data_IF_616909977068
#
_entry.id   IF_616909977068
#
_cell.length_a   1.000
_cell.length_b   1.000
_cell.length_c   1.000
_cell.angle_alpha   90.00
_cell.angle_beta   90.00
_cell.angle_gamma   90.00
#
_symmetry.space_group_name_H-M   'P 1'
#
loop_
_entity.id
_entity.type
_entity.pdbx_description
1 polymer ?
#
# COMPACT_ATOMS: atom_id res chain seq x y z
N UNK A 1 -34.50 11.80 -19.99
CA UNK A 1 -34.28 10.59 -19.72
C UNK A 1 -33.76 9.79 -21.08
N UNK A 2 -33.12 9.01 -21.11
CA UNK A 2 -32.62 8.50 -22.08
C UNK A 2 -32.85 6.76 -22.05
N UNK A 3 -34.65 6.63 -22.27
CA UNK A 3 -35.16 5.93 -22.38
C UNK A 3 -34.92 5.55 -23.41
N UNK A 4 -35.00 3.81 -23.49
CA UNK A 4 -34.95 2.94 -24.42
C UNK A 4 -33.34 2.56 -25.29
N UNK A 5 -32.31 3.54 -24.44
CA UNK A 5 -31.31 2.92 -24.84
C UNK A 5 -30.65 1.65 -24.06
N UNK A 6 -30.02 0.23 -24.60
CA UNK A 6 -29.41 -0.42 -24.33
C UNK A 6 -28.17 -0.17 -23.64
N UNK A 7 -28.44 -0.52 -22.44
CA UNK A 7 -26.81 -0.70 -21.46
C UNK A 7 -26.17 -1.88 -21.89
N UNK A 8 -24.60 -1.89 -21.80
CA UNK A 8 -23.86 -2.61 -21.21
C UNK A 8 -23.10 -2.30 -20.00
N UNK A 9 -22.62 -3.54 -19.74
CA UNK A 9 -21.98 -3.61 -18.02
C UNK A 9 -20.97 -4.32 -18.30
N UNK A 10 -19.52 -3.70 -17.94
CA UNK A 10 -18.26 -4.66 -18.42
C UNK A 10 -17.31 -4.33 -17.40
N UNK A 11 -17.33 -4.97 -16.31
CA UNK A 11 -16.58 -4.81 -14.98
C UNK A 11 -16.11 -6.17 -14.60
N UNK A 12 -15.24 -6.09 -13.30
CA UNK A 12 -14.79 -7.17 -13.07
C UNK A 12 -14.79 -7.14 -11.14
N UNK A 13 -15.70 -6.63 -10.92
CA UNK A 13 -16.71 -6.52 -9.59
C UNK A 13 -17.66 -7.02 -9.50
N UNK A 14 -18.00 -7.27 -7.84
CA UNK A 14 -19.34 -7.83 -7.80
C UNK A 14 -20.67 -6.62 -8.26
N UNK A 15 -21.27 -7.33 -9.30
CA UNK A 15 -22.28 -6.87 -10.15
C UNK A 15 -23.62 -6.77 -8.61
N UNK A 16 -24.09 -5.47 -8.62
CA UNK A 16 -25.14 -5.32 -8.10
C UNK A 16 -26.26 -6.13 -8.71
N UNK A 17 -27.57 -6.09 -7.91
CA UNK A 17 -28.68 -6.89 -8.79
C UNK A 17 -29.73 -5.62 -9.45
N UNK A 18 -29.03 -4.34 -8.98
CA UNK A 18 -29.94 -3.12 -9.93
C UNK A 18 -29.56 -3.32 -11.30
N UNK A 19 -28.26 -4.15 -11.40
CA UNK A 19 -27.83 -3.89 -13.04
C UNK A 19 -28.24 -5.20 -14.26
N UNK A 20 -28.49 -6.45 -13.00
CA UNK A 20 -28.91 -8.06 -13.20
C UNK A 20 -30.38 -7.70 -14.50
N UNK A 21 -31.50 -6.24 -14.33
CA UNK A 21 -32.63 -6.43 -15.04
C UNK A 21 -32.43 -5.25 -16.08
N UNK A 22 -30.95 -4.37 -15.96
CA UNK A 22 -30.97 -3.32 -17.12
C UNK A 22 -30.47 -2.95 -17.62
N UNK A 23 -28.65 -3.94 -17.54
CA UNK A 23 -27.74 -3.98 -18.17
C UNK A 23 -27.43 -5.42 -19.29
N UNK A 24 -26.88 -5.11 -20.50
CA UNK A 24 -26.32 -6.47 -20.75
C UNK A 24 -24.65 -6.59 -19.77
N UNK A 25 -24.43 -7.79 -19.47
CA UNK A 25 -23.50 -7.68 -18.60
C UNK A 25 -22.08 -8.93 -19.27
N UNK A 26 -21.13 -8.37 -19.05
CA UNK A 26 -19.95 -8.91 -19.50
C UNK A 26 -19.00 -8.92 -18.36
N UNK A 27 -19.23 -9.85 -17.63
CA UNK A 27 -18.45 -9.88 -16.04
C UNK A 27 -17.89 -10.87 -15.72
N UNK A 28 -16.13 -10.70 -14.84
CA UNK A 28 -15.58 -11.78 -14.16
C UNK A 28 -15.23 -11.25 -12.97
N UNK A 29 -15.55 -12.11 -11.92
CA UNK A 29 -15.01 -11.58 -10.60
C UNK A 29 -14.11 -12.11 -10.00
N UNK A 30 -13.29 -12.88 -11.03
CA UNK A 30 -11.99 -13.20 -10.87
C UNK A 30 -10.82 -12.25 -11.68
N UNK A 31 -11.19 -12.07 -12.94
CA UNK A 31 -10.67 -10.54 -13.53
C UNK A 31 -9.77 -9.85 -12.44
N UNK A 32 -8.40 -9.47 -12.98
CA UNK A 32 -8.34 -8.36 -11.91
C UNK A 32 -7.76 -7.36 -12.35
N UNK A 33 -8.60 -6.80 -13.83
CA UNK A 33 -9.07 -5.52 -14.11
C UNK A 33 -9.58 -6.20 -15.00
N UNK A 34 -10.38 -4.45 -15.60
CA UNK A 34 -11.76 -4.24 -16.34
C UNK A 34 -11.19 -4.49 -17.86
N UNK A 35 -9.70 -4.56 -17.81
CA UNK A 35 -8.86 -4.19 -19.19
C UNK A 35 -8.65 -5.76 -19.50
N UNK A 36 -8.67 -6.72 -18.74
CA UNK A 36 -8.51 -8.29 -19.22
C UNK A 36 -9.85 -8.48 -20.01
N UNK A 37 -10.99 -8.15 -19.58
CA UNK A 37 -12.27 -8.25 -20.01
C UNK A 37 -12.16 -7.37 -21.75
N UNK A 38 -12.06 -6.19 -21.52
CA UNK A 38 -12.09 -5.23 -22.58
C UNK A 38 -11.14 -6.09 -23.87
N UNK A 39 -9.91 -6.82 -23.56
CA UNK A 39 -8.57 -7.60 -23.78
C UNK A 39 -9.44 -8.78 -24.62
N UNK A 40 -10.12 -9.30 -23.91
CA UNK A 40 -11.11 -10.57 -24.36
C UNK A 40 -12.22 -10.56 -25.38
N UNK A 41 -13.08 -9.32 -24.79
CA UNK A 41 -13.82 -9.01 -25.71
C UNK A 41 -13.02 -8.61 -27.52
N UNK A 42 -12.27 -8.09 -27.54
CA UNK A 42 -11.43 -7.93 -29.25
C UNK A 42 -10.92 -9.00 -29.24
N UNK A 43 -10.94 -10.53 -28.40
CA UNK A 43 -10.51 -11.21 -28.82
C UNK A 43 -11.33 -12.11 -29.43
N UNK A 44 -12.22 -12.22 -29.15
CA UNK A 44 -13.91 -12.68 -29.39
C UNK A 44 -14.64 -12.42 -30.15
N UNK A 45 -14.43 -11.02 -30.70
CA UNK A 45 -14.94 -10.55 -31.52
C UNK A 45 -14.58 -10.42 -33.10
N UNK A 46 -13.00 -10.82 -32.50
CA UNK A 46 -11.92 -11.17 -34.29
C UNK A 46 -11.29 -9.56 -34.47
N UNK A 47 -11.51 -8.15 -33.35
CA UNK A 47 -10.99 -7.19 -33.79
C UNK A 47 -9.39 -7.08 -33.28
N UNK A 48 -8.72 -6.91 -34.56
CA UNK A 48 -7.30 -5.85 -34.01
C UNK A 48 -7.71 -4.94 -32.71
N UNK A 49 -6.43 -5.13 -31.86
CA UNK A 49 -6.14 -4.38 -31.08
C UNK A 49 -5.06 -2.71 -31.34
N UNK A 50 -5.90 -1.59 -31.78
CA UNK A 50 -4.93 -0.80 -31.92
C UNK A 50 -3.69 -0.40 -30.80
N UNK A 51 -2.20 -0.04 -31.38
CA UNK A 51 -1.31 -0.08 -30.72
C UNK A 51 -1.28 1.03 -29.56
N UNK A 52 -2.13 2.10 -29.74
CA UNK A 52 -2.38 2.78 -28.50
C UNK A 52 -3.17 1.98 -27.64
N UNK A 53 -4.65 1.80 -28.41
CA UNK A 53 -5.59 0.35 -26.87
C UNK A 53 -4.28 -0.39 -26.45
N UNK A 54 -3.92 -0.96 -26.87
CA UNK A 54 -3.05 -2.11 -26.48
C UNK A 54 -1.87 -1.69 -25.03
N UNK A 55 -1.84 -0.34 -25.16
CA UNK A 55 -0.56 0.61 -24.39
C UNK A 55 -1.77 0.66 -23.28
N UNK A 56 -3.09 1.05 -23.51
CA UNK A 56 -4.02 1.69 -21.98
C UNK A 56 -4.43 0.69 -21.62
N UNK A 57 -4.57 -0.59 -22.11
CA UNK A 57 -5.37 -1.69 -21.60
C UNK A 57 -3.73 -2.62 -20.65
N UNK A 58 -2.71 -2.31 -21.59
CA UNK A 58 -1.66 -2.63 -20.43
C UNK A 58 -1.22 -2.04 -19.13
N UNK A 59 -1.04 -0.75 -19.20
CA UNK A 59 -1.17 0.19 -18.07
C UNK A 59 -2.69 -0.10 -17.20
N UNK A 60 -3.35 -0.09 -17.45
CA UNK A 60 -4.85 -0.73 -16.70
C UNK A 60 -4.95 -1.58 -16.08
N UNK A 61 -4.07 -2.88 -16.68
CA UNK A 61 -3.25 -3.92 -16.08
C UNK A 61 -2.53 -4.27 -14.72
N UNK A 62 -1.73 -3.25 -15.25
CA UNK A 62 -0.36 -3.30 -14.22
C UNK A 62 -0.79 -2.28 -13.09
N UNK A 63 -1.98 -1.42 -13.14
CA UNK A 63 -2.43 -0.46 -12.31
C UNK A 63 -3.26 -1.40 -11.44
N UNK A 64 -4.15 -2.27 -11.59
CA UNK A 64 -5.18 -3.13 -11.09
C UNK A 64 -4.44 -3.83 -10.17
N UNK A 65 -3.60 -4.50 -10.97
CA UNK A 65 -2.95 -5.64 -10.15
C UNK A 65 -1.50 -5.58 -9.61
N UNK A 66 -1.68 -3.81 -9.35
CA UNK A 66 -0.64 -3.58 -8.42
C UNK A 66 1.17 -3.82 -8.84
N UNK A 67 1.52 -3.80 -10.06
CA UNK A 67 2.45 -4.14 -10.74
C UNK A 67 3.00 -5.95 -10.51
N UNK A 68 1.72 -6.21 -11.03
CA UNK A 68 1.60 -8.01 -11.13
C UNK A 68 1.46 -8.55 -9.59
N UNK A 69 1.62 -7.85 -8.24
CA UNK A 69 1.75 -7.80 -7.35
C UNK A 69 -0.09 -9.46 -7.24
N UNK A 70 -0.82 -9.06 -7.49
CA UNK A 70 -1.93 -9.78 -7.23
C UNK A 70 -2.49 -10.84 -8.60
N UNK A 71 -1.91 -10.28 -9.49
CA UNK A 71 -1.61 -11.28 -10.92
C UNK A 71 -2.28 -12.54 -10.90
N UNK A 72 -3.02 -13.45 -12.09
CA UNK A 72 -2.99 -14.54 -12.19
C UNK A 72 -2.64 -15.32 -13.14
N UNK A 73 -2.44 -16.28 -13.72
CA UNK A 73 -1.79 -16.84 -14.99
C UNK A 73 -2.22 -15.78 -16.10
N UNK A 74 -3.57 -15.85 -16.41
CA UNK A 74 -4.51 -15.53 -17.79
C UNK A 74 -3.81 -13.81 -17.85
N UNK A 75 -3.60 -13.43 -16.44
CA UNK A 75 -2.90 -11.60 -16.84
C UNK A 75 -1.78 -11.66 -17.20
N UNK A 76 -1.00 -12.92 -16.89
CA UNK A 76 -0.06 -12.58 -17.63
C UNK A 76 0.21 -12.95 -19.11
N UNK A 77 -0.70 -14.02 -19.65
CA UNK A 77 -0.60 -14.19 -21.14
C UNK A 77 -1.40 -12.82 -21.74
N UNK A 78 -2.56 -12.50 -21.14
CA UNK A 78 -2.81 -10.97 -22.00
C UNK A 78 -2.01 -10.04 -21.70
N UNK A 79 -0.86 -9.74 -20.47
CA UNK A 79 -0.18 -8.79 -20.61
C UNK A 79 1.07 -9.27 -21.74
N UNK A 80 1.39 -10.62 -21.74
CA UNK A 80 2.85 -10.65 -23.15
C UNK A 80 2.06 -10.23 -24.67
N UNK A 81 0.70 -11.03 -24.62
CA UNK A 81 0.04 -10.64 -25.96
C UNK A 81 0.26 -8.93 -26.54
N UNK A 82 -0.34 -8.14 -25.25
CA UNK A 82 -0.53 -6.36 -25.56
C UNK A 82 0.69 -6.28 -25.41
N UNK A 83 1.78 -7.24 -25.14
CA UNK A 83 3.27 -6.34 -25.20
C UNK A 83 3.86 -6.49 -26.80
N UNK A 84 3.59 -7.46 -27.11
CA UNK A 84 3.72 -7.72 -28.85
C UNK A 84 3.60 -6.99 -29.40
N UNK A 85 2.14 -6.35 -29.53
CA UNK A 85 1.50 -5.23 -30.22
C UNK A 85 2.31 -4.22 -29.78
N UNK A 86 2.94 -3.80 -28.43
CA UNK A 86 3.31 -2.50 -28.03
C UNK A 86 4.53 -2.14 -28.45
N UNK A 87 5.36 -3.73 -28.65
CA UNK A 87 6.84 -3.67 -29.51
C UNK A 87 8.12 -3.30 -28.18
N UNK A 88 7.61 -2.12 -27.53
CA UNK A 88 8.72 -1.93 -26.19
C UNK A 88 8.47 -1.46 -25.33
N UNK A 89 8.46 -2.10 -23.74
CA UNK A 89 8.38 -1.95 -22.76
C UNK A 89 8.45 -0.23 -22.33
N UNK A 90 9.46 0.32 -23.02
CA UNK A 90 10.46 1.64 -22.50
C UNK A 90 9.10 2.75 -22.74
N UNK A 91 8.05 2.78 -21.45
CA UNK A 91 7.63 4.20 -20.89
C UNK A 91 6.06 3.58 -19.91
N UNK A 92 5.54 2.37 -19.88
CA UNK A 92 4.41 2.51 -18.71
C UNK A 92 4.91 2.49 -17.34
N UNK A 93 6.19 2.27 -16.73
CA UNK A 93 6.97 2.51 -15.55
C UNK A 93 6.58 3.66 -15.10
N UNK A 94 6.48 4.31 -15.64
CA UNK A 94 6.78 6.13 -15.44
C UNK A 94 5.37 6.56 -15.02
N UNK A 95 4.62 6.14 -16.07
CA UNK A 95 3.06 6.24 -15.90
C UNK A 95 2.77 5.89 -14.88
N UNK A 96 2.33 4.58 -14.21
CA UNK A 96 2.27 4.16 -13.34
C UNK A 96 2.90 4.48 -11.60
N UNK A 97 4.16 4.90 -11.69
CA UNK A 97 4.41 5.36 -10.42
C UNK A 97 4.69 6.84 -10.73
N UNK A 98 3.32 7.24 -9.78
CA UNK A 98 3.08 9.03 -9.70
C UNK A 98 4.57 9.50 -8.83
N UNK A 99 5.26 10.06 -9.97
CA UNK A 99 6.63 10.81 -9.62
C UNK A 99 6.80 11.79 -7.92
N UNK A 100 7.31 11.26 -7.08
CA UNK A 100 7.44 11.97 -5.94
C UNK A 100 8.17 12.96 -5.76
N UNK A 101 7.30 14.35 -5.29
CA UNK A 101 7.58 15.01 -5.36
C UNK A 101 9.04 16.06 -4.65
N UNK A 102 9.63 16.95 -4.58
CA UNK A 102 11.24 16.95 -3.71
C UNK A 102 10.93 17.04 -2.95
N UNK A 103 9.79 17.37 -2.05
CA UNK A 103 9.67 17.54 -0.76
C UNK A 103 9.43 16.10 -0.09
N UNK A 104 8.73 15.32 -0.57
CA UNK A 104 8.40 14.00 -0.06
C UNK A 104 9.82 13.25 -0.40
N UNK A 105 10.17 13.29 -1.36
CA UNK A 105 11.80 12.48 -1.22
C UNK A 105 13.06 13.25 -0.57
N UNK A 106 12.71 14.09 -0.25
CA UNK A 106 13.51 14.94 0.95
C UNK A 106 13.04 14.68 2.08
N UNK A 107 11.91 14.28 2.52
CA UNK A 107 11.08 13.60 3.97
C UNK A 107 12.05 12.14 4.01
N UNK A 108 11.78 11.20 2.95
CA UNK A 108 12.29 9.76 3.03
C UNK A 108 13.87 9.40 3.52
N UNK A 109 14.48 10.33 2.40
CA UNK A 109 15.78 10.48 2.23
C UNK A 109 15.99 10.99 4.11
N UNK A 110 16.02 12.29 4.26
CA UNK A 110 16.08 13.04 5.79
C UNK A 110 15.61 12.00 6.94
N UNK A 111 14.46 10.72 6.69
CA UNK A 111 13.77 10.12 7.79
C UNK A 111 15.03 9.06 7.95
N UNK A 112 15.63 8.68 7.22
CA UNK A 112 16.13 7.48 6.71
C UNK A 112 17.70 7.39 6.83
N UNK A 113 17.79 9.05 7.55
CA UNK A 113 19.50 9.13 7.87
C UNK A 113 19.42 9.35 9.55
N UNK A 114 18.40 10.05 10.06
CA UNK A 114 18.25 10.17 11.43
C UNK A 114 17.76 8.97 11.90
N UNK A 115 17.33 8.16 11.86
CA UNK A 115 16.20 7.02 11.99
C UNK A 115 17.35 5.99 13.18
N UNK A 116 16.62 6.25 13.98
CA UNK A 116 17.00 4.90 15.46
C UNK A 116 16.57 3.55 15.22
N UNK A 117 17.24 2.87 15.39
CA UNK A 117 17.48 1.43 14.63
C UNK A 117 17.38 0.54 15.75
N UNK A 118 16.38 -0.29 16.37
CA UNK A 118 16.39 -1.53 17.17
C UNK A 118 16.53 -3.01 16.58
N UNK A 119 16.72 -4.16 17.26
CA UNK A 119 16.55 -5.45 16.52
C UNK A 119 15.59 -6.10 17.95
N UNK A 120 14.92 -6.85 17.74
CA UNK A 120 14.29 -7.87 18.61
C UNK A 120 14.47 -9.43 17.64
N UNK A 121 15.10 -10.24 18.17
CA UNK A 121 15.61 -11.01 17.20
C UNK A 121 16.28 -10.68 15.99
N UNK A 122 15.59 -11.58 14.62
CA UNK A 122 16.22 -11.39 13.89
C UNK A 122 15.66 -10.32 12.81
N UNK A 123 14.53 -9.57 13.66
CA UNK A 123 13.62 -8.13 12.65
C UNK A 123 14.73 -7.35 13.38
N UNK A 124 14.72 -6.27 12.15
CA UNK A 124 14.44 -4.93 12.55
C UNK A 124 13.47 -3.91 12.54
N UNK A 125 13.56 -2.87 13.05
CA UNK A 125 12.65 -1.93 13.61
C UNK A 125 13.55 -0.72 13.84
N UNK A 126 12.84 0.34 12.76
CA UNK A 126 12.77 1.48 12.39
C UNK A 126 12.06 2.65 13.30
N UNK A 127 12.88 3.40 14.34
CA UNK A 127 11.69 4.68 14.50
C UNK A 127 12.41 5.72 14.58
N UNK A 128 11.72 7.02 13.61
CA UNK A 128 12.37 8.32 12.95
C UNK A 128 11.05 9.33 13.31
N UNK A 129 10.92 10.78 12.69
CA UNK A 129 10.37 12.11 12.79
C UNK A 129 10.52 12.39 11.10
N UNK A 130 9.75 13.38 10.78
CA UNK A 130 9.62 13.94 9.81
C UNK A 130 8.35 15.28 9.78
N UNK A 131 8.97 16.57 9.18
CA UNK A 131 7.63 17.57 8.97
C UNK A 131 6.50 17.04 8.21
N UNK A 132 6.85 16.04 7.22
CA UNK A 132 5.61 15.43 6.35
C UNK A 132 6.20 14.67 6.18
N UNK A 133 4.81 14.02 4.87
CA UNK A 133 4.88 12.65 4.41
C UNK A 133 5.48 11.23 5.09
N UNK A 134 4.90 11.39 6.38
CA UNK A 134 5.29 10.30 7.57
C UNK A 134 5.34 8.85 7.16
N UNK A 135 3.71 8.42 6.37
CA UNK A 135 2.78 7.37 5.49
C UNK A 135 3.93 7.02 4.31
N UNK A 136 4.43 7.75 3.15
CA UNK A 136 5.65 8.05 2.76
C UNK A 136 6.84 7.40 3.04
N UNK A 137 7.61 7.88 4.03
CA UNK A 137 8.60 7.81 4.69
C UNK A 137 8.49 6.40 5.64
N UNK A 138 7.73 5.73 6.24
CA UNK A 138 7.40 4.85 6.41
C UNK A 138 8.00 3.65 5.90
N UNK A 139 6.98 3.45 4.12
CA UNK A 139 7.22 2.69 3.46
C UNK A 139 8.70 2.70 2.73
N UNK A 140 9.38 3.75 2.83
CA UNK A 140 10.65 4.03 2.42
C UNK A 140 11.45 3.23 3.03
N UNK A 141 11.27 3.25 4.62
CA UNK A 141 11.78 2.08 5.58
C UNK A 141 12.02 0.99 5.32
N UNK A 142 11.09 0.73 5.42
CA UNK A 142 10.71 -1.21 5.08
C UNK A 142 11.36 -1.59 3.59
N UNK A 143 11.14 -0.69 2.54
CA UNK A 143 11.71 -0.81 1.54
C UNK A 143 13.39 -1.03 1.69
N UNK A 144 14.12 0.04 2.42
CA UNK A 144 15.81 -0.28 2.62
C UNK A 144 15.79 -1.57 3.59
N UNK A 145 15.12 -2.31 4.42
CA UNK A 145 15.37 -3.43 5.25
C UNK A 145 14.60 -3.51 6.37
N UNK A 146 13.82 -2.29 6.77
CA UNK A 146 13.33 -2.63 7.96
C UNK A 146 11.83 -3.79 8.32
N UNK A 147 11.61 -4.42 9.15
CA UNK A 147 10.74 -5.36 9.42
C UNK A 147 9.62 -4.05 9.79
N UNK A 148 9.72 -3.53 10.83
CA UNK A 148 9.02 -2.50 11.00
C UNK A 148 9.25 -1.20 11.51
N UNK A 149 8.28 0.06 10.74
CA UNK A 149 8.76 0.84 10.95
C UNK A 149 7.80 2.27 11.28
N UNK A 150 8.06 3.09 12.28
CA UNK A 150 7.21 4.29 13.36
C UNK A 150 7.94 5.22 12.88
N UNK A 151 7.03 6.27 12.12
CA UNK A 151 7.72 7.65 11.46
C UNK A 151 6.52 8.96 12.49
N UNK A 152 7.07 9.17 13.12
CA UNK A 152 6.51 10.61 13.58
C UNK A 152 6.46 11.93 13.18
N UNK A 153 5.17 12.56 12.59
CA UNK A 153 5.29 14.21 12.52
C UNK A 153 5.20 14.61 13.17
N UNK A 154 5.33 16.35 13.43
CA UNK A 154 4.56 17.31 14.03
C UNK A 154 4.45 18.03 12.95
N UNK A 155 3.17 18.70 13.05
CA UNK A 155 2.57 19.97 12.24
C UNK A 155 1.21 20.48 13.65
N UNK A 156 0.19 20.82 13.26
CA UNK A 156 -0.55 21.39 14.08
C UNK A 156 -0.99 20.09 15.47
N UNK A 157 -0.96 19.22 14.98
CA UNK A 157 -0.85 17.98 15.81
C UNK A 157 0.31 16.70 15.93
N UNK A 158 -0.07 15.78 16.99
CA UNK A 158 1.48 14.69 16.07
C UNK A 158 0.80 13.50 16.16
N UNK A 159 1.43 13.07 14.65
CA UNK A 159 0.47 12.00 13.80
C UNK A 159 1.77 11.04 14.10
N UNK A 160 1.32 9.74 14.26
CA UNK A 160 2.37 8.33 14.03
C UNK A 160 1.99 7.95 12.91
N UNK A 161 2.66 7.59 12.02
CA UNK A 161 2.43 6.04 10.68
C UNK A 161 3.47 5.24 11.18
N UNK A 162 2.71 4.25 10.79
CA UNK A 162 3.23 2.46 11.60
C UNK A 162 3.28 1.99 10.41
N UNK A 163 4.36 0.97 9.73
CA UNK A 163 4.58 -0.06 8.49
C UNK A 163 5.01 -1.45 8.99
N UNK A 164 4.67 -2.31 8.89
CA UNK A 164 4.84 -3.77 9.15
C UNK A 164 5.08 -4.12 7.45
N UNK A 165 6.19 -5.22 7.35
CA UNK A 165 6.04 -6.28 6.48
C UNK A 165 5.40 -7.29 7.06
N UNK A 166 4.69 -8.00 6.00
CA UNK A 166 3.72 -9.25 6.49
C UNK A 166 4.39 -10.60 7.10
N UNK A 167 5.37 -10.56 6.88
CA UNK A 167 6.11 -11.59 7.43
C UNK A 167 6.21 -11.49 8.88
N UNK A 168 6.78 -10.11 9.49
CA UNK A 168 6.67 -10.00 10.99
C UNK A 168 5.54 -10.48 11.82
N UNK A 169 4.19 -9.52 11.14
CA UNK A 169 2.85 -9.55 11.34
C UNK A 169 2.25 -10.41 12.03
N UNK A 170 2.37 -12.04 10.70
CA UNK A 170 2.55 -13.14 10.58
C UNK A 170 3.03 -14.48 12.03
N UNK A 171 4.18 -14.08 11.80
CA UNK A 171 5.46 -14.54 12.44
C UNK A 171 4.80 -14.29 14.31
N UNK A 172 4.75 -13.02 14.92
CA UNK A 172 4.82 -12.30 15.31
C UNK A 172 3.64 -12.37 16.26
N UNK A 173 2.29 -12.67 15.13
CA UNK A 173 0.99 -12.48 15.18
C UNK A 173 0.69 -10.92 16.13
N UNK A 174 1.62 -9.83 15.76
CA UNK A 174 1.51 -8.84 15.96
C UNK A 174 0.09 -7.85 15.34
N UNK A 175 -0.60 -6.89 15.81
CA UNK A 175 -1.57 -6.05 14.79
C UNK A 175 -1.33 -4.96 15.41
N UNK A 176 -0.64 -3.92 14.45
CA UNK A 176 0.05 -2.81 15.00
C UNK A 176 -1.23 -1.90 15.21
N UNK A 177 -2.64 -2.08 14.32
CA UNK A 177 -3.64 -0.83 14.87
C UNK A 177 -3.70 -1.32 16.46
N UNK A 178 -4.63 -2.70 16.47
CA UNK A 178 -4.62 -3.07 18.25
C UNK A 178 -3.76 -3.37 18.92
N UNK A 179 -2.88 -3.70 18.86
CA UNK A 179 -1.40 -4.07 20.04
C UNK A 179 -0.73 -2.73 20.48
N UNK A 180 -0.60 -1.50 19.45
CA UNK A 180 0.01 -0.26 19.31
C UNK A 180 -0.41 0.74 19.17
N UNK A 181 -1.47 1.16 18.39
CA UNK A 181 -1.75 2.52 17.90
C UNK A 181 -3.00 3.25 19.10
N UNK A 182 -3.52 1.92 19.01
CA UNK A 182 -4.53 2.15 20.10
C UNK A 182 -4.16 2.65 21.01
N UNK A 183 -3.21 1.68 22.07
CA UNK A 183 -2.75 2.07 23.27
C UNK A 183 -1.75 3.28 23.24
N UNK A 184 -0.72 3.66 21.89
CA UNK A 184 -0.26 4.77 21.67
C UNK A 184 -1.11 6.24 21.67
N UNK A 185 -2.24 5.90 21.44
CA UNK A 185 -3.42 7.40 20.93
C UNK A 185 -4.39 7.89 21.72
N UNK A 186 -4.40 6.72 23.05
CA UNK A 186 -4.64 6.75 24.22
C UNK A 186 -3.67 7.40 24.92
N UNK A 187 -2.57 7.23 25.37
CA UNK A 187 -1.39 7.36 25.88
C UNK A 187 -0.87 8.95 25.33
N UNK A 188 -1.47 9.71 23.94
CA UNK A 188 -1.01 11.04 23.79
C UNK A 188 -2.25 11.88 24.01
N UNK A 189 -2.83 11.11 24.40
CA UNK A 189 -4.17 12.15 25.14
C UNK A 189 -5.24 12.06 22.97
N UNK A 190 -5.05 11.03 22.46
CA UNK A 190 -5.94 11.18 21.05
C UNK A 190 -6.25 9.96 20.08
N UNK A 191 -6.44 9.82 19.24
CA UNK A 191 -6.55 8.38 18.94
C UNK A 191 -5.73 7.50 17.90
N UNK A 192 -5.90 6.10 18.08
CA UNK A 192 -4.94 5.23 17.19
C UNK A 192 -5.63 4.00 16.78
N UNK A 193 -5.27 3.67 15.81
CA UNK A 193 -6.15 2.16 14.88
C UNK A 193 -5.53 2.11 13.77
N UNK A 194 -5.84 0.92 13.29
CA UNK A 194 -5.88 0.64 11.32
C UNK A 194 -5.71 -0.33 11.64
N UNK A 195 -5.28 -1.50 10.67
CA UNK A 195 -4.32 -2.80 9.97
C UNK A 195 -3.52 -3.43 11.05
N UNK A 196 -3.16 -4.82 10.91
CA UNK A 196 -2.12 -5.32 10.96
C UNK A 196 -1.03 -4.80 10.71
N UNK A 197 -0.85 -4.76 9.65
CA UNK A 197 0.25 -4.12 8.89
C UNK A 197 0.64 -2.51 8.41
N UNK A 198 -0.59 -1.80 8.61
CA UNK A 198 -0.23 -0.47 7.92
C UNK A 198 -1.44 0.11 9.69
N UNK A 199 -1.08 0.96 10.69
CA UNK A 199 -1.39 1.96 11.39
C UNK A 199 -1.14 3.36 11.76
N UNK A 200 -2.16 4.17 12.76
CA UNK A 200 -1.49 5.08 12.71
C UNK A 200 -2.36 5.99 13.91
N UNK A 201 -1.88 6.93 14.89
CA UNK A 201 -2.36 7.38 16.11
C UNK A 201 -2.03 8.91 15.65
N UNK A 202 -3.19 9.88 16.06
CA UNK A 202 -2.78 10.88 16.73
C UNK A 202 -2.96 11.39 17.83
N UNK A 203 -2.48 12.81 18.38
CA UNK A 203 -2.18 13.17 19.69
C UNK A 203 -2.15 14.97 19.45
N UNK A 204 -2.05 15.61 20.97
CA UNK A 204 -2.21 16.65 21.03
C UNK A 204 -1.43 17.27 22.05
N UNK A 205 -0.37 18.13 21.55
CA UNK A 205 0.38 18.90 23.27
C UNK A 205 1.23 17.85 23.47
N UNK A 206 1.65 17.19 22.95
CA UNK A 206 3.13 16.16 22.99
C UNK A 206 4.21 16.44 22.19
N UNK A 207 5.47 16.11 22.90
CA UNK A 207 6.43 16.70 22.19
C UNK A 207 7.21 15.09 20.83
N UNK A 208 7.84 15.09 20.34
CA UNK A 208 8.59 13.89 19.37
C UNK A 208 8.96 12.82 20.45
N UNK A 209 10.07 13.72 21.31
CA UNK A 209 10.54 12.48 22.55
C UNK A 209 9.89 11.75 23.18
N UNK A 210 8.91 12.54 23.63
CA UNK A 210 7.95 11.76 24.62
C UNK A 210 6.77 10.80 23.72
N UNK A 211 6.72 11.03 22.62
CA UNK A 211 5.72 10.19 21.85
C UNK A 211 7.17 8.93 21.59
N UNK A 212 8.51 9.07 20.86
CA UNK A 212 9.30 7.98 21.02
C UNK A 212 9.86 7.28 21.81
N UNK A 213 9.48 7.65 23.00
CA UNK A 213 9.72 7.21 24.59
C UNK A 213 8.39 5.92 24.69
N UNK A 214 7.21 6.22 24.07
CA UNK A 214 6.18 5.70 24.25
C UNK A 214 6.19 4.35 23.53
N UNK A 215 6.46 4.88 21.95
CA UNK A 215 6.29 3.66 21.14
C UNK A 215 7.50 2.73 21.26
N UNK A 216 8.94 2.92 22.13
CA UNK A 216 9.67 2.12 22.66
C UNK A 216 9.36 0.93 23.51
N UNK A 217 8.21 2.03 24.63
CA UNK A 217 8.05 1.50 25.74
C UNK A 217 6.81 0.72 25.66
N UNK A 218 5.94 0.89 24.50
CA UNK A 218 4.91 -0.23 24.45
C UNK A 218 5.21 -1.32 22.94
N UNK A 219 6.22 -1.23 22.44
CA UNK A 219 6.75 -2.01 21.83
C UNK A 219 7.42 -3.09 22.40
N UNK A 220 8.13 -2.79 23.19
CA UNK A 220 9.41 -3.52 24.44
C UNK A 220 8.22 -4.23 25.16
N UNK A 221 7.68 -4.20 25.68
CA UNK A 221 6.40 -4.58 26.42
C UNK A 221 5.56 -6.08 25.50
N UNK A 222 5.28 -5.14 24.24
CA UNK A 222 4.34 -6.48 22.83
C UNK A 222 5.01 -7.24 22.70
N UNK A 223 6.36 -7.08 22.35
CA UNK A 223 7.97 -8.22 22.04
C UNK A 223 8.00 -9.07 23.01
N UNK A 224 8.22 -8.43 24.39
CA UNK A 224 8.45 -9.39 25.48
C UNK A 224 7.59 -10.42 26.07
N UNK A 225 5.78 -10.32 25.78
CA UNK A 225 5.00 -11.11 26.04
C UNK A 225 5.07 -11.88 24.71
N UNK A 226 5.78 -11.92 23.97
CA UNK A 226 6.43 -12.93 22.47
C UNK A 226 7.91 -13.59 22.50
N UNK A 227 8.29 -13.30 24.00
CA UNK A 227 9.99 -13.89 24.32
C UNK A 227 10.84 -13.31 23.56
N UNK A 228 10.81 -11.97 22.88
CA UNK A 228 11.79 -11.22 22.24
C UNK A 228 11.89 -9.83 23.24
N UNK A 229 13.15 -9.55 22.88
CA UNK A 229 13.55 -8.26 23.80
C UNK A 229 14.20 -7.43 22.41
N UNK A 230 13.71 -5.89 22.90
CA UNK A 230 14.01 -4.94 22.10
C UNK A 230 15.67 -4.41 22.52
N UNK A 231 16.20 -4.31 21.65
CA UNK A 231 17.72 -3.78 21.91
C UNK A 231 17.87 -2.35 20.72
N UNK A 232 18.18 -1.21 21.03
CA UNK A 232 19.09 -0.30 20.59
C UNK A 232 20.15 -0.68 20.06
N UNK A 233 20.49 -0.61 18.15
CA UNK A 233 21.63 -0.38 17.71
C UNK A 233 22.03 0.68 17.85
N UNK A 234 23.46 0.36 18.31
CA UNK A 234 24.17 1.77 18.59
C UNK A 234 24.76 1.68 17.32
N UNK A 235 25.02 3.08 16.70
CA UNK A 235 25.81 3.53 15.95
C UNK A 235 27.07 3.08 15.84
#
# INVERSE_FOLDING_TARGET
SREGVKVALIDHHFTHSFFLEKAILYVDAEAKSTAELVYQLYKECGVQIPKDIAQYLLIAILYDTRQFSIARPLTFKIAAELLEIVGEYKSLASIIKTPMDISEKIARLKASLRMDLFRAGDYLIAITNVGAYEASAARAILDLGADMAFVISENDTIRVSARAKQNIVRNLGIHLGKDIMVKLGEAIGGTGGGHDAAAGAEGKNVTIDYVKGLIIKILSKTLEDRGLKLTPLKP
#
